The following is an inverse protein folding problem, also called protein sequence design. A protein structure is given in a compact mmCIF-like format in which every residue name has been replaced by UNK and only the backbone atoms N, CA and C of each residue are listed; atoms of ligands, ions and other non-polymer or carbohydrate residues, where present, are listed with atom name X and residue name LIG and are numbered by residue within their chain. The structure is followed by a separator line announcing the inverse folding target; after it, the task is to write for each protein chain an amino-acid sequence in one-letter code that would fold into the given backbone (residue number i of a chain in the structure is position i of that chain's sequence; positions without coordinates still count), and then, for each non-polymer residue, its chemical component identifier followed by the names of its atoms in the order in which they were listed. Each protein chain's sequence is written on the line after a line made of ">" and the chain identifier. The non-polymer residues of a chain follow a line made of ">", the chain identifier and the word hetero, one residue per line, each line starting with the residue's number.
data_IF_040042458851
#
_entry.id   IF_040042458851
#
_cell.length_a   1.000
_cell.length_b   1.000
_cell.length_c   1.000
_cell.angle_alpha   90.00
_cell.angle_beta   90.00
_cell.angle_gamma   90.00
#
_symmetry.space_group_name_H-M   'P 1'
#
loop_
_entity.id
_entity.type
_entity.pdbx_description
1 polymer ?
#
# COMPACT_ATOMS: atom_id res chain seq x y z
N UNK A 1 45.82 -18.73 6.03
CA UNK A 1 45.56 -19.58 6.86
C UNK A 1 44.60 -20.36 6.00
N UNK A 2 44.55 -21.71 5.96
CA UNK A 2 44.00 -22.94 4.86
C UNK A 2 42.64 -23.32 5.87
N UNK A 3 41.77 -23.80 4.95
CA UNK A 3 41.07 -25.27 5.30
C UNK A 3 39.70 -24.86 5.43
N UNK A 4 38.21 -24.97 5.38
CA UNK A 4 38.37 -26.46 4.25
C UNK A 4 36.75 -26.14 3.37
N UNK A 5 36.20 -26.54 2.61
CA UNK A 5 36.16 -27.53 1.60
C UNK A 5 34.89 -28.14 2.11
N UNK A 6 33.82 -28.95 1.14
CA UNK A 6 32.67 -30.09 0.58
C UNK A 6 31.29 -29.40 1.01
N UNK A 7 30.83 -30.09 0.31
CA UNK A 7 30.66 -31.03 -0.32
C UNK A 7 29.08 -31.26 -1.46
N UNK A 8 29.67 -31.56 -2.91
CA UNK A 8 28.36 -31.87 -3.98
C UNK A 8 27.02 -32.51 -3.20
N UNK A 9 25.99 -32.50 -3.46
CA UNK A 9 25.41 -33.74 -4.42
C UNK A 9 24.77 -33.53 -6.10
N UNK A 10 25.07 -34.24 -6.66
CA UNK A 10 24.37 -34.49 -8.43
C UNK A 10 24.18 -36.06 -8.25
N UNK A 11 22.92 -36.24 -8.45
CA UNK A 11 22.84 -37.86 -9.74
C UNK A 11 21.64 -38.05 -9.59
N UNK A 12 20.85 -38.47 -10.55
CA UNK A 12 20.34 -38.25 -12.15
C UNK A 12 19.87 -39.07 -12.90
N UNK A 13 18.97 -38.87 -13.81
CA UNK A 13 18.55 -40.12 -14.83
C UNK A 13 17.69 -41.24 -14.62
N UNK A 14 16.57 -41.81 -14.61
CA UNK A 14 16.17 -42.79 -15.63
C UNK A 14 14.82 -42.67 -16.68
N UNK A 15 15.25 -42.72 -17.81
CA UNK A 15 14.59 -43.19 -19.09
C UNK A 15 13.93 -44.71 -19.06
N UNK A 16 12.99 -45.20 -19.16
CA UNK A 16 12.64 -46.79 -19.63
C UNK A 16 11.74 -46.00 -20.36
N UNK A 17 11.42 -46.46 -21.94
CA UNK A 17 9.94 -46.60 -22.61
C UNK A 17 10.12 -48.04 -22.81
N UNK A 18 8.53 -48.56 -22.86
CA UNK A 18 8.40 -49.57 -24.02
C UNK A 18 7.04 -49.16 -24.29
N UNK A 19 6.82 -50.07 -25.77
CA UNK A 19 5.32 -49.98 -26.18
C UNK A 19 4.57 -51.20 -26.19
N UNK A 20 3.61 -51.14 -26.93
CA UNK A 20 2.82 -52.27 -27.68
C UNK A 20 1.53 -52.61 -27.29
N UNK A 21 0.19 -52.49 -27.45
CA UNK A 21 -0.80 -52.96 -27.88
C UNK A 21 -1.26 -54.58 -27.06
N UNK A 22 -2.38 -54.69 -27.02
CA UNK A 22 -3.53 -55.44 -28.04
C UNK A 22 -4.94 -55.14 -27.36
N UNK A 23 -6.11 -55.16 -28.08
CA UNK A 23 -7.30 -55.54 -27.98
C UNK A 23 -7.77 -56.82 -28.27
N UNK A 24 -9.07 -57.86 -27.99
CA UNK A 24 -10.05 -56.85 -27.19
C UNK A 24 -11.01 -58.51 -26.85
N UNK A 25 -12.11 -57.87 -26.54
CA UNK A 25 -13.56 -58.88 -26.20
C UNK A 25 -14.21 -59.25 -24.77
N UNK A 26 -15.37 -58.56 -24.55
CA UNK A 26 -16.37 -58.95 -24.24
C UNK A 26 -16.90 -59.69 -22.87
N UNK A 27 -17.41 -60.08 -22.05
CA UNK A 27 -19.12 -59.45 -21.88
C UNK A 27 -19.53 -59.87 -20.13
N UNK A 28 -20.83 -59.07 -20.35
CA UNK A 28 -21.70 -59.03 -18.91
C UNK A 28 -21.38 -58.30 -17.85
N UNK A 29 -22.08 -57.69 -17.79
CA UNK A 29 -23.43 -57.60 -16.95
C UNK A 29 -23.11 -57.89 -15.52
N UNK A 30 -23.08 -57.12 -14.19
CA UNK A 30 -23.88 -56.92 -13.78
C UNK A 30 -24.01 -57.21 -12.26
N UNK A 31 -23.48 -57.24 -10.75
CA UNK A 31 -24.04 -57.41 -9.33
C UNK A 31 -23.38 -56.20 -8.65
N UNK A 32 -23.85 -55.20 -8.42
CA UNK A 32 -23.68 -54.77 -7.15
C UNK A 32 -22.39 -54.79 -6.13
N UNK A 33 -21.23 -54.38 -6.03
CA UNK A 33 -21.14 -54.45 -4.73
C UNK A 33 -20.03 -53.24 -4.68
N UNK A 34 -20.33 -52.36 -3.90
CA UNK A 34 -19.02 -51.43 -3.43
C UNK A 34 -18.19 -50.41 -4.66
N UNK A 35 -19.58 -49.01 -4.81
CA UNK A 35 -19.02 -47.81 -4.43
C UNK A 35 -19.57 -46.84 -3.44
N UNK A 36 -19.03 -46.57 -2.40
CA UNK A 36 -19.18 -45.54 -1.46
C UNK A 36 -17.78 -44.69 -1.35
N UNK A 37 -17.61 -44.49 -2.04
CA UNK A 37 -16.16 -43.38 -2.27
C UNK A 37 -15.66 -43.00 -3.52
N UNK A 38 -16.99 -42.21 -4.40
CA UNK A 38 -16.71 -41.20 -5.39
C UNK A 38 -18.26 -40.37 -5.53
N UNK A 39 -18.59 -40.01 -4.44
CA UNK A 39 -19.93 -39.19 -4.76
C UNK A 39 -19.42 -37.46 -3.49
N UNK A 40 -18.26 -36.97 -3.28
CA UNK A 40 -17.92 -35.74 -2.57
C UNK A 40 -16.79 -35.23 -3.68
N UNK A 41 -17.30 -34.79 -4.71
CA UNK A 41 -17.01 -34.17 -5.73
C UNK A 41 -17.88 -33.63 -6.45
N UNK A 42 -18.97 -32.67 -5.87
CA UNK A 42 -19.76 -31.77 -6.78
C UNK A 42 -20.39 -31.26 -5.73
N UNK A 43 -19.74 -30.85 -4.78
CA UNK A 43 -20.29 -29.33 -3.93
C UNK A 43 -19.82 -28.20 -5.04
N UNK A 44 -20.61 -27.26 -5.53
CA UNK A 44 -20.40 -26.16 -6.10
C UNK A 44 -19.64 -25.51 -5.25
N UNK A 45 -18.33 -25.17 -5.33
CA UNK A 45 -17.79 -23.72 -4.73
C UNK A 45 -18.74 -22.75 -5.30
N UNK A 46 -19.72 -22.22 -4.69
CA UNK A 46 -20.30 -20.78 -4.74
C UNK A 46 -19.20 -19.95 -4.64
N UNK A 47 -18.23 -19.48 -5.22
CA UNK A 47 -17.03 -18.46 -5.62
C UNK A 47 -17.86 -17.41 -4.82
N UNK A 48 -17.92 -17.18 -3.89
CA UNK A 48 -18.38 -16.03 -3.47
C UNK A 48 -16.94 -14.94 -3.99
N UNK A 49 -17.34 -13.69 -4.93
CA UNK A 49 -16.41 -13.07 -5.52
C UNK A 49 -15.61 -12.32 -4.65
N UNK A 50 -16.20 -11.82 -3.37
CA UNK A 50 -15.77 -10.69 -2.27
C UNK A 50 -14.59 -12.17 -1.34
N UNK A 51 -14.77 -13.21 -1.71
CA UNK A 51 -14.04 -14.24 -0.95
C UNK A 51 -12.74 -13.82 -1.76
N UNK A 52 -13.11 -14.21 -3.46
CA UNK A 52 -11.48 -14.37 -4.35
C UNK A 52 -10.81 -13.06 -4.07
N UNK A 53 -11.69 -11.86 -4.07
CA UNK A 53 -10.73 -10.42 -3.77
C UNK A 53 -10.11 -10.39 -2.64
N UNK A 54 -10.74 -10.55 -1.60
CA UNK A 54 -9.79 -10.63 -0.41
C UNK A 54 -8.91 -11.25 -0.06
N UNK A 55 -8.82 -12.46 -0.77
CA UNK A 55 -7.74 -13.53 -0.99
C UNK A 55 -6.29 -12.94 -1.97
N UNK A 56 -6.77 -12.54 -3.18
CA UNK A 56 -5.94 -11.95 -3.86
C UNK A 56 -5.25 -10.66 -3.22
N UNK A 57 -5.88 -9.88 -2.43
CA UNK A 57 -5.18 -8.67 -1.86
C UNK A 57 -4.44 -8.91 -0.40
N UNK A 58 -4.55 -10.19 -0.14
CA UNK A 58 -3.97 -10.79 0.93
C UNK A 58 -2.68 -11.14 0.42
N UNK A 59 -2.74 -12.00 -0.56
CA UNK A 59 -1.45 -12.60 -1.21
C UNK A 59 -0.75 -11.75 -2.03
N UNK A 60 -1.52 -10.99 -2.95
CA UNK A 60 -0.28 -9.24 -3.13
C UNK A 60 0.01 -8.60 -1.99
N UNK A 61 -0.49 -8.55 -0.73
CA UNK A 61 0.29 -7.71 0.38
C UNK A 61 1.64 -8.43 0.79
N UNK A 62 1.26 -9.78 1.02
CA UNK A 62 2.25 -10.70 1.14
C UNK A 62 3.84 -10.63 -0.06
N UNK A 63 3.20 -11.04 -0.91
CA UNK A 63 4.30 -10.59 -2.07
C UNK A 63 5.39 -9.14 -2.19
N UNK A 64 4.43 -8.50 -1.54
CA UNK A 64 4.75 -7.12 -1.22
C UNK A 64 5.41 -7.03 -0.05
N UNK A 65 5.62 -7.71 1.07
CA UNK A 65 6.86 -7.85 2.05
C UNK A 65 7.58 -8.73 1.69
N UNK A 66 8.06 -9.39 0.80
CA UNK A 66 8.83 -10.24 0.32
C UNK A 66 10.00 -9.67 -0.16
N UNK A 67 11.45 -9.83 0.23
CA UNK A 67 12.67 -9.29 -0.10
C UNK A 67 12.48 -9.27 -1.36
N UNK A 68 12.62 -7.98 -1.91
CA UNK A 68 13.68 -7.44 -3.16
C UNK A 68 15.09 -7.69 -3.28
N UNK A 69 14.87 -8.32 -4.88
CA UNK A 69 16.29 -8.42 -5.75
C UNK A 69 16.09 -8.41 -7.10
N UNK A 70 16.98 -6.78 -8.05
CA UNK A 70 16.19 -6.79 -8.99
C UNK A 70 17.73 -6.06 -9.65
N UNK A 71 18.40 -6.09 -10.51
CA UNK A 71 19.87 -5.42 -11.43
C UNK A 71 18.38 -4.57 -12.29
N UNK A 72 18.60 -3.10 -12.51
CA UNK A 72 17.88 -2.89 -13.05
C UNK A 72 19.58 -1.31 -14.62
N UNK A 73 18.71 -1.24 -15.53
CA UNK A 73 19.90 -0.77 -16.54
C UNK A 73 19.66 0.39 -16.45
N UNK A 74 21.10 0.88 -16.48
CA UNK A 74 20.75 2.65 -16.66
C UNK A 74 20.30 3.31 -17.80
N UNK A 75 19.62 2.63 -18.77
CA UNK A 75 19.20 3.12 -20.24
C UNK A 75 17.72 2.76 -19.97
N UNK A 76 16.97 2.23 -18.77
CA UNK A 76 15.74 1.83 -18.24
C UNK A 76 14.89 3.20 -18.01
N UNK A 77 13.90 3.11 -17.93
CA UNK A 77 12.93 4.62 -17.58
C UNK A 77 12.81 3.94 -15.92
N UNK A 78 12.22 5.59 -15.77
CA UNK A 78 11.46 5.28 -14.16
C UNK A 78 10.67 4.24 -13.96
N UNK A 79 9.12 3.86 -14.97
CA UNK A 79 8.51 3.11 -15.27
C UNK A 79 8.93 1.98 -15.51
N UNK A 80 10.19 1.73 -16.51
CA UNK A 80 10.67 0.59 -16.89
C UNK A 80 11.18 -0.50 -15.72
N UNK A 81 11.61 0.32 -14.90
CA UNK A 81 12.40 0.18 -13.53
C UNK A 81 11.20 -0.20 -12.62
N UNK A 82 10.39 0.41 -12.32
CA UNK A 82 9.07 -0.08 -11.61
C UNK A 82 8.22 -1.27 -11.96
N UNK A 83 8.05 -1.68 -13.00
CA UNK A 83 7.27 -2.95 -13.95
C UNK A 83 9.27 -3.77 -13.78
N UNK A 84 9.58 -3.88 -13.78
CA UNK A 84 11.21 -4.69 -13.84
C UNK A 84 10.78 -5.09 -12.07
N UNK A 85 11.10 -4.23 -11.04
CA UNK A 85 10.66 -4.86 -9.27
C UNK A 85 9.46 -5.39 -9.63
N UNK A 86 8.45 -4.92 -9.90
CA UNK A 86 7.22 -5.66 -9.92
C UNK A 86 7.33 -6.69 -10.52
N UNK A 87 7.79 -7.35 -11.60
CA UNK A 87 8.03 -8.32 -12.30
C UNK A 87 8.64 -9.27 -11.50
N UNK A 88 9.55 -9.43 -10.71
CA UNK A 88 10.56 -9.93 -10.05
C UNK A 88 9.92 -10.45 -8.61
N UNK A 89 8.84 -9.66 -8.18
CA UNK A 89 7.63 -10.48 -7.11
C UNK A 89 6.30 -10.85 -7.76
N UNK A 90 6.58 -10.67 -8.98
CA UNK A 90 4.90 -11.78 -9.40
C UNK A 90 3.70 -10.59 -9.63
N UNK A 91 3.87 -9.54 -9.30
CA UNK A 91 2.99 -8.30 -9.32
C UNK A 91 2.50 -8.01 -10.78
N UNK A 92 1.38 -7.53 -10.97
CA UNK A 92 0.46 -6.55 -12.04
C UNK A 92 1.06 -5.28 -11.56
N UNK A 93 1.18 -4.00 -12.38
CA UNK A 93 1.26 -2.81 -11.79
C UNK A 93 0.31 -2.20 -12.47
N UNK A 94 -0.50 -1.06 -11.93
CA UNK A 94 -1.21 0.16 -12.11
C UNK A 94 -0.42 1.46 -11.66
N UNK A 95 -0.73 2.39 -12.19
CA UNK A 95 -0.03 3.62 -11.95
C UNK A 95 -1.30 4.39 -11.61
N UNK A 96 -1.16 5.20 -10.16
CA UNK A 96 -2.32 6.54 -9.97
C UNK A 96 -2.54 7.03 -10.39
N UNK A 97 -3.21 8.18 -10.83
CA UNK A 97 -3.13 9.56 -11.61
C UNK A 97 -3.09 9.47 -13.32
N UNK A 98 -2.73 8.23 -13.99
CA UNK A 98 -2.79 7.76 -14.94
C UNK A 98 -4.29 8.73 -16.72
N UNK A 99 -4.83 9.44 -16.07
CA UNK A 99 -5.25 10.33 -16.42
C UNK A 99 -5.19 11.75 -16.69
N UNK A 100 -4.47 11.48 -18.27
CA UNK A 100 -3.84 12.89 -18.90
C UNK A 100 -2.06 13.02 -18.62
N UNK A 101 -1.78 12.10 -19.86
CA UNK A 101 -0.27 11.89 -19.81
C UNK A 101 1.05 12.76 -19.70
N UNK A 102 0.58 14.48 -19.45
CA UNK A 102 1.23 15.62 -19.78
C UNK A 102 2.47 15.41 -18.71
N UNK A 103 1.80 15.35 -17.30
CA UNK A 103 2.85 15.52 -16.26
C UNK A 103 3.49 14.47 -16.09
N UNK A 104 2.93 13.44 -16.46
CA UNK A 104 3.94 12.18 -16.02
C UNK A 104 5.14 11.92 -16.78
N UNK A 105 5.33 12.44 -17.58
CA UNK A 105 6.66 12.00 -18.87
C UNK A 105 8.11 12.87 -17.97
N UNK A 106 7.85 13.68 -17.22
CA UNK A 106 8.78 14.17 -16.36
C UNK A 106 9.50 13.49 -15.28
N UNK A 107 8.44 12.63 -14.40
CA UNK A 107 9.06 11.58 -13.48
C UNK A 107 9.27 10.01 -13.51
N UNK A 108 8.21 9.42 -15.03
CA UNK A 108 8.28 7.99 -15.31
C UNK A 108 9.43 7.96 -16.48
N UNK A 109 9.14 8.76 -17.49
CA UNK A 109 10.32 9.35 -18.84
C UNK A 109 11.42 9.26 -18.75
N UNK A 110 12.15 9.56 -17.09
CA UNK A 110 13.67 9.64 -16.89
C UNK A 110 14.16 8.48 -17.04
N UNK A 111 15.52 8.25 -17.47
CA UNK A 111 16.45 6.92 -17.50
C UNK A 111 16.84 7.36 -16.18
N UNK A 112 17.38 5.69 -15.46
CA UNK A 112 18.16 5.84 -14.22
C UNK A 112 19.85 6.59 -14.84
N UNK A 113 20.04 6.56 -15.43
CA UNK A 113 21.42 6.97 -16.00
C UNK A 113 23.18 6.27 -15.35
N UNK A 114 22.29 5.13 -14.57
CA UNK A 114 23.41 4.49 -13.72
C UNK A 114 22.82 2.99 -13.70
N UNK A 115 23.97 2.20 -13.94
CA UNK A 115 22.89 0.70 -13.31
C UNK A 115 23.15 0.57 -11.85
N UNK A 116 21.91 -0.19 -11.44
CA UNK A 116 21.74 0.07 -10.35
C UNK A 116 20.76 -2.06 -10.08
N UNK A 117 21.51 -1.97 -8.37
CA UNK A 117 21.32 -3.13 -8.02
C UNK A 117 20.29 -3.62 -6.71
N UNK A 118 19.03 -3.20 -6.44
CA UNK A 118 18.17 -3.03 -5.58
C UNK A 118 18.16 -4.55 -4.62
N UNK A 119 18.52 -4.54 -3.43
CA UNK A 119 18.51 -5.60 -2.45
C UNK A 119 17.91 -5.15 -0.97
N UNK A 120 16.72 -4.97 -1.48
CA UNK A 120 15.53 -4.40 -0.09
C UNK A 120 14.94 -5.49 0.25
N UNK A 121 14.28 -5.33 1.40
CA UNK A 121 13.76 -5.97 2.77
C UNK A 121 12.21 -6.16 2.17
N UNK A 122 11.68 -4.93 1.54
CA UNK A 122 10.06 -5.10 1.09
C UNK A 122 10.18 -4.55 -0.56
N UNK A 123 9.09 -4.47 -0.84
CA UNK A 123 8.82 -3.87 -2.77
C UNK A 123 9.09 -2.60 -2.29
N UNK A 124 8.25 -1.59 -0.92
CA UNK A 124 8.29 -0.23 -0.37
C UNK A 124 9.71 0.16 -0.57
N UNK A 125 10.46 -0.68 0.18
CA UNK A 125 11.75 -0.15 0.32
C UNK A 125 12.50 -0.19 -0.95
N UNK A 126 12.59 -0.72 -1.71
CA UNK A 126 13.31 -1.05 -2.76
C UNK A 126 12.36 0.07 -3.97
N UNK A 127 11.31 1.16 -3.90
CA UNK A 127 10.57 1.62 -4.38
C UNK A 127 11.66 3.09 -3.34
N UNK A 128 11.77 2.96 -2.08
CA UNK A 128 12.46 4.02 -1.64
C UNK A 128 14.09 4.32 -2.07
N UNK A 129 14.32 3.19 -1.94
CA UNK A 129 16.17 3.24 -2.89
C UNK A 129 16.29 3.46 -4.33
N UNK A 130 15.21 3.31 -4.92
CA UNK A 130 15.58 3.49 -6.49
C UNK A 130 15.22 4.81 -6.51
N UNK A 131 14.29 6.21 -5.72
CA UNK A 131 14.14 7.57 -5.73
C UNK A 131 15.58 8.15 -5.16
N UNK A 132 15.95 7.32 -3.70
CA UNK A 132 17.31 8.03 -3.28
C UNK A 132 18.47 7.82 -4.70
N UNK A 133 18.21 6.64 -4.95
CA UNK A 133 19.39 6.84 -6.62
C UNK A 133 19.24 7.66 -7.73
N UNK A 134 17.82 8.45 -7.88
CA UNK A 134 17.41 9.50 -9.13
C UNK A 134 18.18 10.76 -8.45
N UNK A 135 17.64 10.91 -6.92
CA UNK A 135 18.16 12.53 -6.35
C UNK A 135 19.52 12.56 -6.46
N UNK A 136 20.32 11.03 -6.68
CA UNK A 136 21.84 11.66 -6.50
C UNK A 136 22.16 12.47 -7.57
N UNK A 137 21.71 12.42 -9.00
CA UNK A 137 22.12 13.31 -10.11
C UNK A 137 21.32 14.75 -10.33
N UNK A 138 20.51 15.07 -9.10
CA UNK A 138 19.87 16.76 -9.16
C UNK A 138 20.48 17.77 -7.75
N UNK A 139 21.94 18.59 -8.28
CA UNK A 139 22.98 18.86 -7.24
C UNK A 139 22.49 20.44 -6.95
N UNK A 140 21.08 20.95 -7.39
CA UNK A 140 20.35 22.66 -7.12
C UNK A 140 19.88 22.74 -5.77
N UNK A 141 20.19 23.59 -4.96
CA UNK A 141 20.21 23.59 -3.45
C UNK A 141 18.65 24.61 -3.42
N UNK A 142 18.01 24.43 -4.23
CA UNK A 142 16.32 25.12 -3.45
C UNK A 142 14.85 25.01 -3.75
N UNK A 143 15.17 23.36 -3.85
CA UNK A 143 14.17 22.12 -3.83
C UNK A 143 13.87 21.37 -3.33
N UNK A 144 14.71 21.14 -2.22
CA UNK A 144 15.06 19.27 -1.68
C UNK A 144 13.37 18.89 -1.23
N UNK A 145 12.94 19.66 -0.48
CA UNK A 145 11.85 19.30 -0.54
C UNK A 145 10.84 19.21 -1.54
N UNK A 146 10.65 19.68 -2.40
CA UNK A 146 9.65 19.48 -3.76
C UNK A 146 10.35 18.44 -4.54
N UNK A 147 11.75 17.99 -4.59
CA UNK A 147 12.15 17.08 -4.84
C UNK A 147 11.71 15.70 -4.73
N UNK A 148 11.95 15.89 -2.90
CA UNK A 148 11.69 14.58 -1.94
C UNK A 148 10.25 14.38 -2.50
N UNK A 149 9.34 14.89 -2.56
CA UNK A 149 7.97 14.68 -3.52
C UNK A 149 7.34 14.25 -4.52
N UNK A 150 8.30 14.62 -5.57
CA UNK A 150 8.15 14.17 -6.99
C UNK A 150 8.71 12.49 -6.99
N UNK A 151 9.68 12.45 -5.88
CA UNK A 151 10.45 10.98 -6.64
C UNK A 151 9.92 10.16 -4.74
N UNK A 152 8.72 10.22 -4.48
CA UNK A 152 8.29 9.96 -3.25
C UNK A 152 6.98 8.54 -3.89
N UNK A 153 7.04 7.57 -3.74
CA UNK A 153 5.93 6.21 -4.28
C UNK A 153 6.12 5.47 -2.95
N UNK A 154 4.67 5.32 -3.21
CA UNK A 154 3.63 4.23 -2.82
C UNK A 154 3.56 3.24 -3.10
N UNK A 155 3.94 2.14 -2.49
CA UNK A 155 3.15 0.36 -2.64
C UNK A 155 2.20 -0.02 -2.42
N UNK A 156 0.93 0.31 -2.92
CA UNK A 156 -0.72 -0.14 -2.81
C UNK A 156 -1.17 -1.58 -3.13
N UNK A 157 -1.22 -2.10 -2.20
CA UNK A 157 -1.44 -3.63 -2.62
C UNK A 157 -3.40 -3.30 -3.05
N UNK A 158 -3.47 -4.08 -4.07
CA UNK A 158 -4.65 -4.23 -4.57
C UNK A 158 -5.23 -5.53 -4.85
N UNK A 159 -6.61 -5.98 -5.56
CA UNK A 159 -6.94 -6.83 -5.65
C UNK A 159 -6.08 -7.35 -7.40
N UNK A 160 -5.77 -6.70 -8.08
CA UNK A 160 -5.14 -6.83 -9.50
C UNK A 160 -3.85 -6.64 -9.62
N UNK A 161 -2.99 -6.19 -8.13
CA UNK A 161 -1.59 -6.23 -8.25
C UNK A 161 -0.98 -5.16 -7.06
N UNK A 162 -0.22 -4.62 -8.27
CA UNK A 162 0.14 -3.69 -7.23
C UNK A 162 -0.59 -1.77 -7.72
N UNK A 163 -0.83 -0.66 -6.93
CA UNK A 163 -1.16 0.38 -7.80
C UNK A 163 0.07 1.38 -7.01
N UNK A 164 1.10 1.35 -7.96
CA UNK A 164 2.42 2.86 -7.75
C UNK A 164 1.43 3.77 -7.81
N UNK A 165 1.18 4.62 -6.95
CA UNK A 165 1.24 6.03 -6.59
C UNK A 165 2.17 6.99 -6.05
N UNK A 166 2.35 8.04 -6.71
CA UNK A 166 3.57 9.00 -6.50
C UNK A 166 3.02 10.42 -5.78
N UNK A 167 3.59 10.78 -4.83
CA UNK A 167 3.07 11.86 -3.95
C UNK A 167 3.05 13.19 -5.28
N UNK A 168 4.33 13.59 -5.76
CA UNK A 168 4.31 14.57 -6.55
C UNK A 168 3.26 14.81 -7.87
N UNK A 169 2.88 13.65 -8.23
CA UNK A 169 1.68 13.00 -9.06
C UNK A 169 0.45 13.32 -8.80
N UNK A 170 -0.35 13.10 -6.96
CA UNK A 170 -1.13 13.39 -7.00
C UNK A 170 -1.95 15.06 -6.73
N UNK A 171 -0.94 15.67 -6.54
CA UNK A 171 -0.69 17.42 -6.67
C UNK A 171 -0.43 17.84 -7.55
N UNK A 172 -0.41 17.58 -8.64
CA UNK A 172 0.28 18.34 -9.95
C UNK A 172 -0.86 17.47 -11.22
N UNK A 173 -1.18 16.14 -10.91
CA UNK A 173 -1.94 15.68 -11.80
C UNK A 173 -4.17 15.24 -11.50
N UNK A 174 -4.96 15.43 -12.12
CA UNK A 174 -6.15 15.07 -11.91
C UNK A 174 -5.91 13.51 -11.68
N UNK A 175 -6.59 13.15 -10.29
CA UNK A 175 -6.58 11.54 -9.93
C UNK A 175 -7.97 10.96 -9.65
N UNK A 176 -8.31 10.03 -9.73
CA UNK A 176 -9.40 9.45 -9.44
C UNK A 176 -9.86 9.30 -8.14
N UNK A 177 -10.78 10.06 -7.72
CA UNK A 177 -11.10 10.59 -5.84
C UNK A 177 -12.68 9.40 -5.63
N UNK A 178 -11.90 9.01 -4.12
CA UNK A 178 -13.18 8.05 -4.08
C UNK A 178 -13.58 8.52 -2.94
N UNK A 179 -14.57 8.52 -2.41
CA UNK A 179 -15.34 8.85 -0.93
C UNK A 179 -15.52 7.34 0.14
N UNK A 180 -14.62 7.86 1.40
CA UNK A 180 -14.53 6.99 2.00
C UNK A 180 -15.02 7.52 4.00
N UNK A 181 -15.30 6.42 4.52
CA UNK A 181 -16.20 6.94 5.99
C UNK A 181 -15.05 6.24 6.83
N UNK A 182 -14.64 6.92 7.69
CA UNK A 182 -14.04 6.23 9.02
C UNK A 182 -14.27 6.29 10.30
N UNK A 183 -14.63 5.39 11.21
CA UNK A 183 -15.09 5.35 12.18
C UNK A 183 -14.07 5.86 13.32
N UNK A 184 -13.80 7.09 14.08
CA UNK A 184 -13.32 7.62 14.75
C UNK A 184 -13.01 7.77 16.11
N UNK A 185 -14.13 6.72 16.54
CA UNK A 185 -14.16 6.45 17.77
C UNK A 185 -12.92 6.03 18.68
N UNK A 186 -12.09 4.98 18.09
CA UNK A 186 -11.11 4.69 18.54
C UNK A 186 -9.89 6.16 19.39
N UNK A 187 -10.09 6.90 19.18
CA UNK A 187 -9.69 8.49 18.74
C UNK A 187 -9.73 9.21 19.88
N UNK A 188 -11.58 9.55 19.88
CA UNK A 188 -12.12 10.17 21.22
C UNK A 188 -11.58 10.04 22.08
N UNK A 189 -10.56 10.08 23.00
CA UNK A 189 -10.62 10.07 24.66
C UNK A 189 -11.84 10.36 24.90
N UNK A 190 -12.47 9.69 25.65
CA UNK A 190 -13.93 9.95 26.71
C UNK A 190 -12.79 10.69 28.14
N UNK A 191 -12.60 12.25 28.18
CA UNK A 191 -12.37 13.07 29.03
C UNK A 191 -13.59 14.44 29.05
N UNK A 192 -14.28 14.09 30.11
CA UNK A 192 -15.50 14.89 30.15
C UNK A 192 -15.03 16.40 29.89
N UNK A 193 -16.02 17.23 28.61
CA UNK A 193 -15.42 18.40 28.40
C UNK A 193 -14.81 18.66 27.10
N UNK A 194 -15.58 18.51 25.96
CA UNK A 194 -14.66 18.89 24.69
C UNK A 194 -13.82 18.37 23.96
N UNK A 195 -14.18 17.06 23.66
CA UNK A 195 -12.74 16.17 22.98
C UNK A 195 -11.73 16.72 22.12
N UNK A 196 -10.57 17.18 22.79
CA UNK A 196 -9.69 17.98 21.71
C UNK A 196 -8.94 16.39 20.61
N UNK A 197 -9.04 15.17 20.58
CA UNK A 197 -8.71 13.86 20.14
C UNK A 197 -9.19 14.37 18.42
N UNK A 198 -10.43 14.84 18.06
CA UNK A 198 -10.79 14.93 16.64
C UNK A 198 -9.89 15.51 15.78
N UNK A 199 -9.87 16.87 16.89
CA UNK A 199 -9.02 18.27 15.89
C UNK A 199 -7.64 17.83 15.85
N UNK A 200 -6.72 17.26 16.95
CA UNK A 200 -5.41 16.57 17.04
C UNK A 200 -5.24 15.37 15.73
N UNK A 201 -6.55 14.62 15.57
CA UNK A 201 -6.63 13.72 14.79
C UNK A 201 -6.58 14.47 13.53
N UNK A 202 -7.23 15.30 12.82
CA UNK A 202 -7.53 16.00 11.56
C UNK A 202 -5.84 16.91 11.53
N UNK A 203 -5.41 17.39 11.89
CA UNK A 203 -4.35 18.36 12.23
C UNK A 203 -2.78 16.64 11.91
N UNK A 204 -2.91 15.81 12.85
CA UNK A 204 -2.15 15.38 12.23
C UNK A 204 -2.12 14.20 11.07
N UNK A 205 -3.33 14.02 10.63
CA UNK A 205 -3.64 13.50 9.03
C UNK A 205 -3.15 14.86 7.89
N UNK A 206 -3.82 15.92 8.33
CA UNK A 206 -3.13 17.10 7.35
C UNK A 206 -1.80 17.85 7.48
N UNK A 207 -1.27 17.17 8.25
CA UNK A 207 0.46 17.58 8.50
C UNK A 207 1.10 16.60 7.77
N UNK A 208 0.46 15.19 8.05
CA UNK A 208 1.66 13.68 7.44
C UNK A 208 1.49 13.59 6.15
N UNK A 209 0.00 13.70 5.64
CA UNK A 209 -0.26 13.03 4.12
C UNK A 209 -0.28 14.93 3.33
N UNK A 210 0.72 14.43 2.81
CA UNK A 210 1.14 15.37 1.44
C UNK A 210 0.05 15.61 0.20
N UNK A 211 -0.57 16.57 0.32
CA UNK A 211 -2.03 16.71 -0.62
C UNK A 211 -2.43 17.87 -0.64
N UNK A 212 -3.59 18.66 -1.57
CA UNK A 212 -4.12 19.50 -1.18
C UNK A 212 -5.46 19.63 -0.80
N UNK A 213 -5.58 20.01 0.29
CA UNK A 213 -6.88 19.27 1.93
C UNK A 213 -7.99 20.66 1.36
N UNK A 214 -8.97 20.06 1.70
CA UNK A 214 -10.46 21.38 1.52
C UNK A 214 -11.32 20.64 2.45
N UNK A 215 -11.60 21.43 4.08
CA UNK A 215 -12.53 21.30 4.83
C UNK A 215 -14.30 21.75 3.99
N UNK A 216 -14.74 20.77 4.12
CA UNK A 216 -16.14 20.92 3.53
C UNK A 216 -16.99 22.33 4.21
N UNK A 217 -16.57 22.86 4.78
CA UNK A 217 -17.43 23.91 5.37
C UNK A 217 -15.95 25.45 5.56
N UNK A 218 -14.96 25.31 5.42
CA UNK A 218 -13.97 26.08 6.01
C UNK A 218 -12.70 26.46 5.22
N UNK A 219 -11.79 27.25 4.35
CA UNK A 219 -10.88 27.52 4.09
C UNK A 219 -9.67 27.42 5.30
N UNK A 220 -9.12 26.70 5.50
CA UNK A 220 -7.79 26.63 6.62
C UNK A 220 -6.91 27.97 6.00
N UNK A 221 -6.53 28.79 6.38
CA UNK A 221 -5.04 29.30 5.99
C UNK A 221 -4.14 28.54 6.09
N UNK A 222 -2.82 28.73 5.55
CA UNK A 222 -1.84 27.38 5.16
C UNK A 222 -1.20 27.14 6.44
N UNK A 223 -1.21 25.80 6.44
CA UNK A 223 -0.45 25.56 7.91
C UNK A 223 1.28 25.53 7.25
N UNK A 224 2.02 25.90 8.07
CA UNK A 224 3.51 25.38 7.78
C UNK A 224 4.03 24.15 7.73
N UNK A 225 4.02 23.71 6.29
CA UNK A 225 4.58 22.42 5.73
C UNK A 225 3.59 21.88 5.04
N UNK A 226 2.03 22.40 4.59
CA UNK A 226 1.55 22.43 3.76
C UNK A 226 1.70 23.45 2.65
N UNK A 227 1.79 23.11 1.36
CA UNK A 227 1.60 24.16 0.46
C UNK A 227 0.14 24.20 0.15
N UNK A 228 0.09 25.44 0.71
CA UNK A 228 -1.59 26.57 0.28
C UNK A 228 -0.90 27.90 -0.08
N UNK A 229 -1.94 28.95 -1.05
CA UNK A 229 -2.90 28.29 -0.44
C UNK A 229 -3.92 28.48 -1.64
N UNK A 230 -5.38 27.47 -1.27
CA UNK A 230 -6.65 27.90 -2.56
C UNK A 230 -7.44 28.98 -1.93
N UNK A 231 -6.77 30.00 -2.28
CA UNK A 231 -7.95 31.34 -2.66
C UNK A 231 -8.00 31.46 -4.38
N UNK A 232 -7.39 30.71 -5.24
CA UNK A 232 -7.27 30.66 -6.67
C UNK A 232 -7.82 29.75 -7.27
N UNK A 233 -8.35 28.20 -6.41
CA UNK A 233 -8.98 27.14 -6.86
C UNK A 233 -10.09 27.47 -7.26
N UNK A 234 -11.18 28.45 -6.66
CA UNK A 234 -12.50 28.35 -7.15
C UNK A 234 -12.99 28.94 -8.78
N UNK A 235 -11.45 29.06 -9.12
CA UNK A 235 -11.84 29.67 -11.07
C UNK A 235 -11.49 28.63 -11.72
N UNK A 236 -10.36 27.61 -10.81
CA UNK A 236 -9.47 26.55 -11.85
C UNK A 236 -10.18 25.46 -11.17
N UNK A 237 -11.11 24.78 -12.49
CA UNK A 237 -11.63 23.58 -13.12
C UNK A 237 -10.76 22.66 -12.24
N UNK A 238 -9.56 22.17 -13.39
CA UNK A 238 -8.62 21.28 -12.70
C UNK A 238 -7.98 21.40 -11.66
N UNK A 239 -7.88 22.24 -11.03
CA UNK A 239 -7.24 22.12 -9.66
C UNK A 239 -8.78 21.29 -8.66
N UNK A 240 -10.25 21.91 -9.27
CA UNK A 240 -11.38 21.14 -8.26
C UNK A 240 -10.90 19.82 -8.57
N UNK A 241 -10.38 18.84 -9.27
CA UNK A 241 -9.88 17.81 -9.43
C UNK A 241 -8.55 16.82 -8.67
N UNK A 242 -8.20 17.84 -8.16
CA UNK A 242 -6.76 17.55 -7.53
C UNK A 242 -6.77 17.54 -6.05
N UNK A 243 -8.05 18.55 -5.39
CA UNK A 243 -7.97 18.79 -4.38
C UNK A 243 -9.10 17.58 -3.48
N UNK A 244 -8.47 17.40 -2.19
CA UNK A 244 -8.78 16.34 -1.43
C UNK A 244 -9.73 16.82 -0.31
N UNK A 245 -11.08 16.54 -0.07
CA UNK A 245 -11.78 16.65 0.56
C UNK A 245 -11.65 15.93 2.35
N UNK A 246 -12.06 16.60 3.03
CA UNK A 246 -12.51 16.35 4.68
C UNK A 246 -13.53 17.12 5.50
N UNK A 247 -14.23 15.79 5.97
CA UNK A 247 -15.56 16.68 6.83
C UNK A 247 -15.54 15.74 7.78
N UNK A 248 -15.24 16.38 9.15
CA UNK A 248 -15.78 15.42 10.46
C UNK A 248 -17.12 15.82 10.62
N UNK A 249 -17.71 14.57 11.56
CA UNK A 249 -19.61 14.66 11.78
C UNK A 249 -19.09 14.16 12.92
N UNK A 250 -19.36 15.54 14.27
CA UNK A 250 -18.76 14.87 15.81
C UNK A 250 -20.00 14.17 16.37
N UNK A 251 -21.30 14.08 15.98
CA UNK A 251 -22.68 13.44 16.57
C UNK A 251 -21.99 12.08 16.39
N UNK A 252 -21.28 11.57 15.48
CA UNK A 252 -21.85 9.94 15.10
C UNK A 252 -20.02 9.62 15.30
N UNK A 253 -19.27 10.76 15.37
CA UNK A 253 -17.36 9.98 15.36
C UNK A 253 -16.90 9.62 13.83
N UNK A 254 -17.09 10.29 12.39
CA UNK A 254 -17.13 9.58 11.61
C UNK A 254 -16.60 11.02 10.89
N UNK A 255 -15.31 10.46 9.84
CA UNK A 255 -14.26 11.26 9.33
C UNK A 255 -14.87 10.44 8.09
N UNK A 256 -15.25 11.31 7.19
CA UNK A 256 -15.65 11.42 5.77
C UNK A 256 -14.45 11.92 4.85
N UNK A 257 -14.02 11.22 4.17
CA UNK A 257 -12.43 11.73 3.30
C UNK A 257 -13.13 11.50 1.84
N UNK A 258 -13.04 12.24 0.59
CA UNK A 258 -13.30 12.36 -0.64
C UNK A 258 -11.59 12.63 -1.13
N UNK A 259 -10.76 11.23 -1.74
CA UNK A 259 -9.62 11.63 -2.06
C UNK A 259 -8.67 10.19 -3.15
N UNK A 260 -7.76 10.55 -3.31
CA UNK A 260 -7.30 9.59 -4.25
C UNK A 260 -7.06 8.18 -3.42
N UNK A 261 -6.49 6.73 -3.72
CA UNK A 261 -6.32 5.79 -3.06
C UNK A 261 -5.29 5.80 -2.37
N UNK A 262 -4.49 6.40 -2.82
CA UNK A 262 -2.56 6.50 -1.74
C UNK A 262 -3.28 6.94 -0.98
N UNK A 263 -4.10 8.04 -0.78
CA UNK A 263 -4.66 9.17 0.40
C UNK A 263 -5.41 8.62 1.51
N UNK A 264 -6.44 7.36 0.80
CA UNK A 264 -6.36 6.73 1.53
C UNK A 264 -6.03 5.44 2.14
N UNK A 265 -4.74 4.95 1.60
CA UNK A 265 -4.21 3.78 2.07
C UNK A 265 -3.16 5.03 3.33
N UNK A 266 -2.70 5.66 3.12
CA UNK A 266 -1.92 6.47 4.15
C UNK A 266 -2.62 6.64 5.38
N UNK A 267 -4.21 7.54 5.44
CA UNK A 267 -4.84 7.13 6.38
C UNK A 267 -5.02 5.84 6.65
N UNK A 268 -5.67 5.21 6.97
CA UNK A 268 -5.94 3.42 6.82
C UNK A 268 -3.89 3.31 8.11
N UNK A 269 -2.94 3.48 7.06
CA UNK A 269 -1.42 2.82 7.82
C UNK A 269 -1.47 3.89 9.22
N UNK A 270 -1.87 4.99 8.72
CA UNK A 270 -1.83 6.10 10.21
C UNK A 270 -2.41 5.47 11.03
N UNK A 271 -3.99 5.15 10.74
CA UNK A 271 -5.16 4.68 12.05
C UNK A 271 -4.05 3.76 12.45
N UNK A 272 -3.98 2.37 12.39
CA UNK A 272 -3.21 0.97 12.48
C UNK A 272 -1.99 1.56 13.29
N UNK A 273 -1.13 2.42 12.97
CA UNK A 273 0.24 2.79 13.66
C UNK A 273 -0.67 3.60 14.89
N UNK A 274 -1.48 4.61 14.81
CA UNK A 274 -2.16 5.13 16.32
C UNK A 274 -2.70 4.04 17.05
N UNK A 275 -3.24 2.85 16.76
CA UNK A 275 -4.14 2.10 17.21
C UNK A 275 -2.74 0.91 17.73
N UNK A 276 -1.87 0.67 16.97
CA UNK A 276 -0.55 -0.36 17.66
C UNK A 276 0.53 0.65 19.11
N UNK A 277 0.37 1.97 18.70
CA UNK A 277 1.10 2.83 19.95
C UNK A 277 0.06 2.60 21.12
N UNK A 278 -1.17 3.05 21.05
CA UNK A 278 -2.39 2.70 21.96
C UNK A 278 -2.18 1.37 22.84
N UNK A 279 -2.40 0.47 22.43
CA UNK A 279 -1.71 -1.18 22.74
C UNK A 279 -0.69 -1.10 23.68
N UNK A 280 0.35 -0.85 23.29
CA UNK A 280 1.66 -0.46 23.77
C UNK A 280 2.15 0.00 24.57
N UNK A 281 1.35 1.22 25.56
CA UNK A 281 1.35 1.91 26.86
C UNK A 281 0.95 1.32 27.77
N UNK A 282 2.12 0.82 29.04
CA UNK A 282 1.89 0.47 30.06
C UNK A 282 0.54 1.06 30.72
N UNK A 283 -1.02 0.67 31.40
CA UNK A 283 -1.41 0.65 32.03
C UNK A 283 -1.32 1.69 33.39
N UNK A 284 -1.98 2.64 33.56
CA UNK A 284 -1.34 3.77 34.47
C UNK A 284 -1.60 3.17 35.48
N UNK A 285 -0.88 3.37 36.68
CA UNK A 285 -0.09 3.00 38.10
C UNK A 285 -1.01 2.91 38.76
N UNK A 286 -1.63 1.94 39.27
CA UNK A 286 -2.58 1.80 40.24
C UNK A 286 -2.44 2.75 41.53
N UNK A 287 -3.39 3.58 41.51
CA UNK A 287 -3.47 4.70 42.49
C UNK A 287 -3.11 3.81 43.97
N UNK A 288 -2.07 4.19 44.75
CA UNK A 288 -1.99 3.55 45.99
C UNK A 288 -2.91 4.15 46.91
N UNK A 289 -3.09 3.00 47.65
CA UNK A 289 -4.17 3.42 48.78
C UNK A 289 -3.35 5.31 49.82
N UNK A 290 -4.21 6.18 49.45
CA UNK A 290 -3.38 7.46 50.57
C UNK A 290 -3.89 6.02 52.30
N UNK A 291 -2.34 6.76 53.27
CA UNK A 291 -2.82 6.11 54.37
C UNK A 291 -3.62 6.98 54.78
N UNK A 292 -4.85 6.96 55.55
CA UNK A 292 -5.43 7.05 56.33
C UNK A 292 -4.64 7.88 57.79
N UNK A 293 -4.56 8.56 57.87
CA UNK A 293 -4.02 9.04 59.16
C UNK A 293 -4.94 9.27 59.71
N UNK A 294 -5.32 8.29 61.37
CA UNK A 294 -6.28 8.51 62.18
C UNK A 294 -6.12 9.48 63.42
N UNK A 295 -6.50 11.03 62.90
CA UNK A 295 -5.67 11.51 64.22
C UNK A 295 -6.39 11.37 65.29
N UNK A 296 -5.25 10.95 66.38
CA UNK A 296 -5.62 10.65 67.62
C UNK A 296 -4.90 11.92 68.64
#
# INVERSE_FOLDING_TARGET
>A
MRFKKSLLYVLPCVVVGLSYAANPCRSEEESVAESKTEQTLKVAQVVNPESTAALQLAENKQKLNQPLRVELKATQTVDEAILAMAKAVKLDVEFEGLIGRKTFEEIYSKTLGTDVTLESQSFQDGLNDLSQQLFIHYSNEYQAEFKNMLYEYLAIPTEGGVLIANVGLRIFAPSEMSRKFYDVSFYSVQTDQQSPGAAELIDLLTNQIHVYWRFADRLFEPISGSIVPIEQADNDMDLRRQVSHLQYLPSVNILIITAPRSVHYEVETLFELIREAKREQPAPPIPQPQPTYNAG
#
